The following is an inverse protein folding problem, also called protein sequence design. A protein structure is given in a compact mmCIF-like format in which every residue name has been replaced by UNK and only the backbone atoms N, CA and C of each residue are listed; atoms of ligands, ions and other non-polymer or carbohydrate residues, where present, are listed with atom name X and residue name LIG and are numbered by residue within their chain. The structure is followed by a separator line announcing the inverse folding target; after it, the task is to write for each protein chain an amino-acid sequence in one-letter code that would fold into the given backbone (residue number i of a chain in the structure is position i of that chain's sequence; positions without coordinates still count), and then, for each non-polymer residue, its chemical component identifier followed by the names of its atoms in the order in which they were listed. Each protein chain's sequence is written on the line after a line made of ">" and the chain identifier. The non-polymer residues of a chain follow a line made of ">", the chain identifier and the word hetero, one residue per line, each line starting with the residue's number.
data_IF_207654684032
#
_entry.id   IF_207654684032
#
_cell.length_a   1.000
_cell.length_b   1.000
_cell.length_c   1.000
_cell.angle_alpha   90.00
_cell.angle_beta   90.00
_cell.angle_gamma   90.00
#
_symmetry.space_group_name_H-M   'P 1'
#
loop_
_entity.id
_entity.type
_entity.pdbx_description
1 polymer ?
#
# COMPACT_ATOMS: atom_id res chain seq x y z
N UNK A 1 -22.68 7.75 -34.47
CA UNK A 1 -21.49 9.07 -34.22
C UNK A 1 -20.97 7.79 -32.97
N UNK A 2 -21.77 8.43 -31.60
CA UNK A 2 -21.44 8.09 -30.56
C UNK A 2 -21.31 6.41 -29.84
N UNK A 3 -22.01 5.44 -30.90
CA UNK A 3 -21.72 4.07 -30.58
C UNK A 3 -20.42 3.91 -31.45
N UNK A 4 -20.69 4.32 -32.58
CA UNK A 4 -19.14 3.72 -33.50
C UNK A 4 -18.23 4.28 -32.42
N UNK A 5 -17.93 5.35 -31.56
CA UNK A 5 -16.57 5.82 -30.85
C UNK A 5 -16.78 4.78 -29.49
N UNK A 6 -17.49 5.07 -28.93
CA UNK A 6 -17.62 3.98 -27.75
C UNK A 6 -17.53 2.52 -28.24
N UNK A 7 -17.58 1.71 -29.45
CA UNK A 7 -17.09 0.59 -30.00
C UNK A 7 -15.34 0.63 -30.28
N UNK A 8 -15.01 1.99 -30.52
CA UNK A 8 -13.55 1.98 -31.01
C UNK A 8 -13.09 1.96 -29.36
N UNK A 9 -13.28 2.90 -28.54
CA UNK A 9 -12.87 2.84 -27.29
C UNK A 9 -12.73 1.59 -26.61
N UNK A 10 -14.01 0.67 -26.72
CA UNK A 10 -13.88 -0.35 -25.92
C UNK A 10 -12.70 -1.34 -26.64
N UNK A 11 -12.12 -1.51 -28.28
CA UNK A 11 -11.29 -2.18 -28.58
C UNK A 11 -9.93 -1.77 -28.53
N UNK A 12 -10.15 -0.47 -27.93
CA UNK A 12 -8.94 -0.16 -27.47
C UNK A 12 -8.35 -0.55 -26.18
N UNK A 13 -9.60 -0.38 -25.32
CA UNK A 13 -9.44 -1.07 -23.68
C UNK A 13 -8.70 -1.95 -23.89
N UNK A 14 -9.43 -3.20 -24.96
CA UNK A 14 -9.17 -4.99 -24.82
C UNK A 14 -7.58 -4.63 -25.23
N UNK A 15 -7.08 -3.82 -26.28
CA UNK A 15 -5.12 -3.73 -26.76
C UNK A 15 -4.89 -3.50 -26.07
N UNK A 16 -5.18 -2.48 -25.17
CA UNK A 16 -4.60 -2.03 -24.16
C UNK A 16 -3.95 -3.30 -23.13
N UNK A 17 -5.05 -3.98 -22.36
CA UNK A 17 -5.00 -4.90 -21.46
C UNK A 17 -4.36 -6.22 -21.54
N UNK A 18 -4.38 -6.87 -23.06
CA UNK A 18 -3.69 -7.94 -23.52
C UNK A 18 -2.48 -7.11 -24.18
N UNK A 19 -2.17 -5.84 -24.33
CA UNK A 19 -0.63 -5.75 -24.06
C UNK A 19 0.09 -5.69 -23.31
N UNK A 20 -0.71 -5.12 -22.38
CA UNK A 20 -0.22 -5.25 -20.90
C UNK A 20 0.30 -6.28 -20.37
N UNK A 21 -0.60 -7.34 -20.44
CA UNK A 21 -0.81 -8.54 -20.27
C UNK A 21 0.09 -9.25 -20.88
N UNK A 22 0.33 -9.21 -21.82
CA UNK A 22 1.21 -10.01 -23.16
C UNK A 22 2.81 -9.79 -22.49
N UNK A 23 3.11 -8.26 -21.86
CA UNK A 23 4.32 -7.63 -21.76
C UNK A 23 4.73 -8.31 -20.14
N UNK A 24 3.67 -8.10 -19.40
CA UNK A 24 3.70 -8.59 -17.92
C UNK A 24 4.39 -10.47 -17.83
N UNK A 25 3.22 -10.55 -18.43
CA UNK A 25 3.69 -12.66 -18.47
C UNK A 25 4.57 -12.52 -19.13
N UNK A 26 5.60 -11.89 -20.19
CA UNK A 26 6.63 -12.50 -20.55
C UNK A 26 7.82 -12.89 -20.00
N UNK A 27 8.32 -14.01 -20.72
CA UNK A 27 9.44 -14.67 -19.95
C UNK A 27 10.66 -13.30 -19.38
N UNK A 28 10.83 -12.43 -20.09
CA UNK A 28 11.71 -11.37 -20.39
C UNK A 28 11.65 -10.70 -18.28
N UNK A 29 10.22 -10.53 -18.74
CA UNK A 29 9.93 -9.56 -17.44
C UNK A 29 9.47 -10.66 -16.06
N UNK A 30 9.51 -11.68 -15.94
CA UNK A 30 9.12 -12.86 -15.08
C UNK A 30 10.95 -13.12 -14.76
N UNK A 31 11.54 -13.12 -15.59
CA UNK A 31 13.23 -13.09 -15.47
C UNK A 31 13.87 -12.20 -14.57
N UNK A 32 13.61 -10.81 -15.05
CA UNK A 32 13.75 -9.30 -14.54
C UNK A 32 13.25 -9.46 -12.91
N UNK A 33 11.91 -9.71 -12.61
CA UNK A 33 11.13 -9.79 -11.59
C UNK A 33 11.92 -10.76 -10.56
N UNK A 34 11.81 -11.96 -10.98
CA UNK A 34 12.59 -12.88 -10.30
C UNK A 34 14.45 -12.36 -9.77
N UNK A 35 14.81 -11.81 -10.70
CA UNK A 35 16.29 -11.53 -10.87
C UNK A 35 16.44 -10.41 -9.21
N UNK A 36 14.92 -9.31 -9.66
CA UNK A 36 15.24 -8.27 -8.20
C UNK A 36 15.09 -8.50 -7.74
N UNK A 37 14.08 -9.66 -7.23
CA UNK A 37 13.57 -10.09 -5.59
C UNK A 37 14.51 -10.81 -4.88
N UNK A 38 15.06 -11.46 -5.92
CA UNK A 38 15.82 -12.85 -5.16
C UNK A 38 17.11 -12.40 -4.54
N UNK A 39 17.66 -11.08 -5.28
CA UNK A 39 18.58 -10.38 -4.57
C UNK A 39 18.36 -9.78 -3.45
N UNK A 40 17.26 -9.55 -3.03
CA UNK A 40 16.60 -9.11 -1.78
C UNK A 40 16.91 -9.45 -0.45
N UNK A 41 16.96 -10.80 -0.40
CA UNK A 41 17.34 -11.56 0.84
C UNK A 41 18.73 -11.64 1.06
N UNK A 42 19.66 -11.28 -0.09
CA UNK A 42 21.42 -11.62 0.34
C UNK A 42 21.49 -9.99 0.79
N UNK A 43 20.89 -8.78 -0.02
CA UNK A 43 20.81 -7.43 0.36
C UNK A 43 20.60 -7.18 1.78
N UNK A 44 19.24 -7.53 2.67
CA UNK A 44 18.61 -7.67 3.46
C UNK A 44 19.98 -7.62 4.76
N UNK A 45 20.14 -9.37 4.57
CA UNK A 45 21.49 -10.06 5.29
C UNK A 45 22.92 -8.91 5.32
N UNK A 46 22.85 -8.56 4.41
CA UNK A 46 24.13 -8.10 4.41
C UNK A 46 24.29 -6.43 5.09
N UNK A 47 23.06 -5.98 4.86
CA UNK A 47 22.86 -4.74 5.78
C UNK A 47 22.07 -4.71 7.21
N UNK A 48 21.09 -6.18 7.64
CA UNK A 48 21.25 -5.88 9.00
C UNK A 48 22.26 -6.60 9.73
N UNK A 49 23.27 -7.17 9.27
CA UNK A 49 24.75 -7.69 9.75
C UNK A 49 25.13 -6.28 10.07
N UNK A 50 25.37 -4.97 9.62
CA UNK A 50 25.64 -3.61 10.00
C UNK A 50 25.00 -2.90 11.15
N UNK A 51 23.61 -3.21 11.18
CA UNK A 51 22.83 -2.50 11.76
C UNK A 51 23.04 -2.61 13.36
N UNK A 52 23.48 -1.51 13.99
CA UNK A 52 23.66 -1.54 15.72
C UNK A 52 22.10 -1.62 16.53
N UNK A 53 22.33 -2.61 17.15
CA UNK A 53 21.24 -2.96 18.26
C UNK A 53 20.96 -1.64 18.79
N UNK A 54 19.96 -0.94 18.88
CA UNK A 54 19.16 -0.06 19.94
C UNK A 54 19.45 -0.83 20.99
N UNK A 55 19.62 -0.11 22.17
CA UNK A 55 19.48 -0.71 23.47
C UNK A 55 17.49 0.05 23.83
N UNK A 56 17.08 -0.93 24.68
CA UNK A 56 16.22 0.01 25.15
C UNK A 56 16.45 0.93 25.53
N UNK A 57 16.13 2.24 25.56
CA UNK A 57 16.01 3.61 26.12
C UNK A 57 14.53 4.13 26.71
N UNK A 58 13.98 2.94 27.09
CA UNK A 58 12.70 3.37 26.96
C UNK A 58 12.35 3.34 29.09
N UNK A 59 13.07 3.38 29.38
CA UNK A 59 13.66 3.50 30.74
C UNK A 59 13.46 5.16 30.87
N UNK A 60 12.06 5.09 31.76
CA UNK A 60 11.90 6.75 32.12
C UNK A 60 11.03 7.44 31.12
N UNK A 61 10.73 7.08 30.04
CA UNK A 61 10.16 7.88 29.00
C UNK A 61 8.95 8.20 29.65
N UNK A 62 9.17 9.92 29.93
CA UNK A 62 7.31 10.57 30.50
C UNK A 62 6.41 9.99 29.25
N UNK A 63 5.40 9.48 30.06
CA UNK A 63 4.19 9.20 29.20
C UNK A 63 3.82 10.49 28.90
N UNK A 64 3.31 10.60 27.42
CA UNK A 64 2.80 11.86 26.57
C UNK A 64 1.39 12.07 27.72
N UNK A 65 1.47 13.12 28.28
CA UNK A 65 0.02 13.48 28.77
C UNK A 65 -0.76 14.72 28.21
N UNK A 66 -1.27 13.76 26.88
CA UNK A 66 -2.31 14.44 25.95
C UNK A 66 -3.38 15.29 26.63
N UNK A 67 -3.41 15.33 27.62
CA UNK A 67 -4.49 16.53 28.31
C UNK A 67 -5.43 15.88 28.24
N UNK A 68 -5.53 15.01 27.69
CA UNK A 68 -7.56 13.75 27.82
C UNK A 68 -7.37 13.01 29.18
N UNK A 69 -8.32 13.49 29.59
CA UNK A 69 -8.81 12.32 30.96
C UNK A 69 -8.78 10.90 30.05
N UNK A 70 -8.48 9.62 30.76
CA UNK A 70 -8.61 8.26 30.26
C UNK A 70 -10.37 8.38 29.96
N UNK A 71 -10.95 9.04 30.73
CA UNK A 71 -12.54 9.00 30.25
C UNK A 71 -12.46 9.85 28.85
N UNK A 72 -12.97 9.05 27.73
CA UNK A 72 -13.41 9.33 26.36
C UNK A 72 -15.22 10.21 27.15
N UNK A 73 -14.74 11.46 26.98
CA UNK A 73 -16.24 12.33 27.26
C UNK A 73 -17.19 11.66 26.53
N UNK A 74 -18.02 10.77 26.44
CA UNK A 74 -18.83 10.32 25.48
C UNK A 74 -19.79 11.05 24.60
N UNK A 75 -19.88 12.87 24.85
CA UNK A 75 -21.27 13.13 24.73
C UNK A 75 -20.74 13.69 23.64
N UNK A 76 -20.12 13.97 22.64
CA UNK A 76 -19.23 14.40 21.44
C UNK A 76 -19.83 13.45 20.59
N UNK A 77 -21.06 13.32 19.55
CA UNK A 77 -21.29 12.24 18.64
C UNK A 77 -20.54 12.46 17.40
N UNK A 78 -20.10 11.32 16.98
CA UNK A 78 -19.69 11.40 15.92
C UNK A 78 -20.40 11.74 14.61
N UNK A 79 -19.91 12.91 13.88
CA UNK A 79 -21.20 13.17 12.37
C UNK A 79 -20.76 12.24 11.76
N UNK A 80 -19.36 11.73 11.59
CA UNK A 80 -18.85 10.67 10.09
C UNK A 80 -19.50 9.20 10.19
N UNK A 81 -20.20 9.01 11.58
CA UNK A 81 -20.90 7.74 11.22
C UNK A 81 -22.33 7.69 10.81
N UNK A 82 -22.95 8.97 10.90
CA UNK A 82 -24.21 8.98 10.45
C UNK A 82 -23.98 9.51 8.67
N UNK A 83 -23.26 9.39 8.00
CA UNK A 83 -22.81 9.38 6.59
C UNK A 83 -23.19 7.78 6.30
N UNK A 84 -22.53 6.79 7.21
CA UNK A 84 -22.66 5.08 6.68
C UNK A 84 -23.90 4.82 7.14
N UNK A 85 -25.24 5.92 7.55
CA UNK A 85 -26.54 5.09 7.23
C UNK A 85 -27.17 5.31 6.37
N UNK A 86 -27.39 4.09 5.84
CA UNK A 86 -28.19 4.00 4.35
C UNK A 86 -29.44 4.23 5.25
N UNK A 87 -30.16 5.46 4.06
CA UNK A 87 -31.76 5.73 4.07
C UNK A 87 -32.88 4.32 4.39
#
# INVERSE_FOLDING_TARGET
>A
MQKIISILFLILIIIFFGSTFKYYSSNKNIKNKEFNRNNIDQLLNDKISNLPILKNDTDNVIKFNDGFSNEIKNDKPRSFWNLLKSQ
#
